data_IF_197498391357
#
_entry.id   IF_197498391357
#
_cell.length_a   1.000
_cell.length_b   1.000
_cell.length_c   1.000
_cell.angle_alpha   90.00
_cell.angle_beta   90.00
_cell.angle_gamma   90.00
#
_symmetry.space_group_name_H-M   'P 1'
#
loop_
_entity.id
_entity.type
_entity.pdbx_description
1 polymer ?
#
# COMPACT_ATOMS: atom_id res chain seq x y z
N UNK A 1 1.96 -14.24 -13.60
CA UNK A 1 0.64 -13.77 -12.53
C UNK A 1 0.34 -15.07 -11.71
N UNK A 2 0.07 -14.49 -10.44
CA UNK A 2 -0.16 -15.57 -9.53
C UNK A 2 -1.58 -16.03 -9.48
N UNK A 3 -1.47 -17.59 -9.27
CA UNK A 3 -3.52 -17.68 -9.21
C UNK A 3 -3.95 -17.58 -7.97
N UNK A 4 -4.88 -17.76 -7.86
CA UNK A 4 -5.98 -17.64 -6.79
C UNK A 4 -5.64 -18.76 -5.88
N UNK A 5 -5.45 -19.63 -6.38
CA UNK A 5 -5.18 -21.47 -5.74
C UNK A 5 -3.62 -20.86 -4.91
N UNK A 6 -2.68 -20.27 -5.63
CA UNK A 6 -1.16 -19.99 -5.19
C UNK A 6 -1.56 -19.44 -3.75
N UNK A 7 -2.14 -17.98 -4.43
CA UNK A 7 -2.72 -17.38 -3.07
C UNK A 7 -2.92 -17.77 -1.69
N UNK A 8 -3.86 -18.45 -2.56
CA UNK A 8 -4.48 -18.75 -0.51
C UNK A 8 -3.87 -19.87 0.00
N UNK A 9 -3.06 -20.96 -0.96
CA UNK A 9 -1.43 -21.43 -0.05
C UNK A 9 -0.80 -20.70 0.44
N UNK A 10 -0.41 -19.65 -0.22
CA UNK A 10 0.95 -18.70 0.31
C UNK A 10 -0.14 -18.22 2.27
N UNK A 11 -1.03 -17.66 1.72
CA UNK A 11 -2.01 -17.34 3.03
C UNK A 11 -2.21 -18.13 4.41
N UNK A 12 -2.29 -19.36 3.60
CA UNK A 12 -2.44 -20.46 4.84
C UNK A 12 -1.04 -20.80 5.43
N UNK A 13 0.27 -21.11 4.18
CA UNK A 13 1.12 -21.06 4.92
C UNK A 13 1.89 -19.81 6.33
N UNK A 14 1.11 -18.34 5.72
CA UNK A 14 1.38 -17.81 6.93
C UNK A 14 0.11 -17.59 8.13
N UNK A 15 -0.68 -18.37 8.02
CA UNK A 15 -1.31 -18.71 9.13
C UNK A 15 -1.01 -19.48 10.58
N UNK A 16 -0.78 -20.54 9.55
CA UNK A 16 -0.01 -21.42 10.29
C UNK A 16 1.38 -21.41 10.84
N UNK A 17 2.17 -20.21 10.45
CA UNK A 17 3.37 -19.73 11.34
C UNK A 17 2.90 -18.54 11.74
N UNK A 18 1.97 -18.28 12.05
CA UNK A 18 0.86 -17.17 13.20
C UNK A 18 1.09 -15.85 12.54
N UNK A 19 1.40 -15.97 10.98
CA UNK A 19 1.23 -14.11 10.60
C UNK A 19 0.06 -13.82 10.75
N UNK A 20 -0.16 -12.64 10.86
CA UNK A 20 -1.44 -12.29 10.96
C UNK A 20 -1.11 -10.72 9.90
N UNK A 21 -0.38 -10.50 9.77
CA UNK A 21 -0.27 -8.90 8.79
C UNK A 21 0.43 -9.56 7.84
N UNK A 22 0.14 -8.53 6.68
CA UNK A 22 1.51 -8.58 5.42
C UNK A 22 1.55 -7.15 4.81
N UNK A 23 2.52 -6.60 4.19
CA UNK A 23 2.93 -5.57 3.87
C UNK A 23 3.53 -5.58 2.41
N UNK A 24 1.99 -5.03 1.20
CA UNK A 24 2.45 -5.37 0.09
C UNK A 24 3.76 -4.40 -0.36
N UNK A 25 4.52 -5.02 -0.02
CA UNK A 25 5.65 -4.50 -0.74
C UNK A 25 6.18 -4.80 -2.30
N UNK A 26 6.85 -3.90 -2.88
CA UNK A 26 6.36 -2.21 -3.15
C UNK A 26 5.65 -1.61 -3.64
N UNK A 27 4.00 -2.12 -4.05
CA UNK A 27 3.04 -1.71 -4.60
C UNK A 27 2.00 -2.29 -4.30
N UNK A 28 0.37 -2.00 -4.53
CA UNK A 28 -0.65 -2.81 -4.43
C UNK A 28 -1.16 -3.79 -5.17
N UNK A 29 -1.01 -5.17 -4.70
CA UNK A 29 -1.60 -6.77 -5.23
C UNK A 29 -2.56 -5.95 -5.80
N UNK A 30 -2.86 -7.79 -6.76
CA UNK A 30 -4.15 -8.02 -7.25
C UNK A 30 -4.67 -8.04 -6.31
N UNK A 31 -6.45 -7.19 -7.34
CA UNK A 31 -7.32 -7.76 -6.32
C UNK A 31 -7.33 -8.39 -5.70
N UNK A 32 -7.53 -9.85 -6.28
CA UNK A 32 -7.96 -11.37 -5.83
C UNK A 32 -7.32 -11.01 -4.17
N UNK A 33 -6.33 -10.65 -4.07
CA UNK A 33 -5.21 -10.77 -2.82
C UNK A 33 -6.28 -10.01 -1.49
N UNK A 34 -6.65 -8.77 -1.88
CA UNK A 34 -7.56 -7.95 -0.97
C UNK A 34 -8.52 -9.08 -0.70
N UNK A 35 -9.65 -9.48 -1.66
CA UNK A 35 -10.60 -10.15 -1.31
C UNK A 35 -10.49 -11.40 -0.50
N UNK A 36 -9.05 -12.35 -1.04
CA UNK A 36 -8.98 -13.36 0.18
C UNK A 36 -8.24 -12.59 1.68
N UNK A 37 -7.92 -12.09 1.59
CA UNK A 37 -7.40 -11.48 3.01
C UNK A 37 -8.42 -10.95 3.78
N UNK A 38 -9.02 -10.38 3.05
CA UNK A 38 -10.51 -10.01 3.95
C UNK A 38 -11.40 -11.35 4.49
N UNK A 39 -11.60 -12.47 3.69
CA UNK A 39 -12.29 -13.75 3.99
C UNK A 39 -11.49 -14.50 4.65
N UNK A 40 -9.84 -14.42 4.75
CA UNK A 40 -9.09 -15.23 5.50
C UNK A 40 -8.63 -15.02 6.66
N UNK A 41 -8.84 -13.24 6.65
CA UNK A 41 -7.91 -12.43 8.27
C UNK A 41 -6.88 -12.71 8.59
N UNK A 42 -6.26 -11.69 7.20
CA UNK A 42 -5.17 -11.18 7.23
C UNK A 42 -5.00 -10.00 6.98
N UNK A 43 -4.76 -9.14 7.86
CA UNK A 43 -4.00 -7.52 7.83
C UNK A 43 -3.20 -7.00 7.17
N UNK A 44 -3.84 -6.39 6.26
CA UNK A 44 -2.77 -5.38 5.30
C UNK A 44 -2.08 -4.19 5.78
N UNK A 45 -0.92 -3.93 5.41
CA UNK A 45 -0.68 -2.76 5.17
C UNK A 45 -0.39 -2.30 3.70
N UNK A 46 -1.14 -1.89 2.56
CA UNK A 46 -1.23 -1.65 1.65
C UNK A 46 -0.39 -0.28 1.23
N UNK A 47 0.61 -0.52 0.14
CA UNK A 47 1.34 0.15 -0.21
C UNK A 47 1.27 0.98 -1.34
N UNK A 48 1.92 2.02 -1.83
CA UNK A 48 1.40 2.86 -3.10
C UNK A 48 3.12 2.36 -3.82
N UNK A 49 2.74 2.45 -5.14
CA UNK A 49 4.09 1.67 -5.92
C UNK A 49 4.67 3.27 -6.12
N UNK A 50 5.91 3.11 -4.77
CA UNK A 50 6.30 4.01 -4.62
C UNK A 50 8.35 3.73 -4.46
N UNK A 51 8.80 3.61 -5.35
CA UNK A 51 10.39 3.27 -4.67
C UNK A 51 11.19 4.20 -5.54
N UNK A 52 12.21 4.68 -4.75
CA UNK A 52 13.06 5.91 -5.38
C UNK A 52 14.06 5.82 -4.87
N UNK A 53 15.03 4.55 -4.53
CA UNK A 53 16.37 4.64 -3.84
C UNK A 53 17.84 5.09 -4.42
N UNK A 54 17.59 4.67 -5.53
CA UNK A 54 18.50 5.44 -6.12
C UNK A 54 18.71 6.88 -6.83
N UNK A 55 17.53 7.54 -6.11
CA UNK A 55 17.38 8.92 -5.82
C UNK A 55 17.53 9.99 -4.92
N UNK A 56 17.36 8.77 -3.58
CA UNK A 56 17.31 9.40 -2.45
C UNK A 56 15.88 10.18 -2.29
N UNK A 57 15.75 10.99 -1.29
CA UNK A 57 15.13 12.26 -1.45
C UNK A 57 14.95 13.59 -2.74
N UNK A 58 15.45 13.03 -3.72
CA UNK A 58 15.45 14.31 -4.70
C UNK A 58 14.22 13.97 -5.22
N UNK A 59 13.44 13.15 -5.60
CA UNK A 59 12.37 13.15 -6.30
C UNK A 59 10.83 13.69 -5.22
N UNK A 60 10.94 13.00 -4.07
CA UNK A 60 10.11 13.22 -3.19
C UNK A 60 10.21 14.72 -2.91
N UNK A 61 11.09 15.63 -2.74
CA UNK A 61 11.35 17.38 -2.20
C UNK A 61 10.67 17.91 -3.71
N UNK A 62 11.06 17.07 -5.08
CA UNK A 62 10.77 18.17 -6.74
C UNK A 62 9.15 18.36 -6.91
N UNK A 63 9.20 19.59 -7.08
CA UNK A 63 7.70 19.94 -7.15
C UNK A 63 6.74 19.29 -8.48
N UNK A 64 8.10 18.72 -9.91
CA UNK A 64 7.65 18.58 -11.13
C UNK A 64 7.21 17.08 -10.76
N UNK A 65 7.35 16.49 -9.66
CA UNK A 65 6.88 15.32 -9.13
C UNK A 65 5.49 14.81 -8.17
N UNK A 66 5.11 15.93 -7.94
CA UNK A 66 4.18 16.05 -6.71
C UNK A 66 2.80 15.32 -7.47
N UNK A 67 2.48 15.63 -8.61
CA UNK A 67 1.19 14.82 -9.39
C UNK A 67 1.34 13.57 -9.67
N UNK A 68 2.91 12.76 -9.68
CA UNK A 68 3.26 11.02 -10.29
C UNK A 68 2.67 11.03 -8.70
N UNK A 69 3.42 11.42 -7.12
CA UNK A 69 2.88 10.63 -6.09
C UNK A 69 1.61 10.85 -5.91
N UNK A 70 1.00 11.66 -5.61
CA UNK A 70 -0.86 12.31 -5.46
C UNK A 70 -1.01 11.12 -6.22
N UNK A 71 -1.23 10.97 -7.51
CA UNK A 71 -1.45 10.13 -8.24
C UNK A 71 -1.63 8.06 -7.92
N UNK A 72 -0.15 7.65 -7.68
CA UNK A 72 0.06 6.64 -6.89
C UNK A 72 -1.21 6.63 -5.97
N UNK A 73 -0.80 7.16 -4.63
CA UNK A 73 -1.53 7.10 -3.49
C UNK A 73 -3.35 7.32 -4.37
N UNK A 74 -3.42 8.38 -4.64
CA UNK A 74 -5.36 8.25 -5.10
C UNK A 74 -5.81 7.25 -5.37
N UNK A 75 -4.97 6.27 -6.64
CA UNK A 75 -5.37 5.48 -7.19
C UNK A 75 -5.84 3.77 -6.64
N UNK A 76 -4.19 4.05 -5.31
CA UNK A 76 -4.65 2.84 -3.80
C UNK A 76 -5.81 2.63 -3.30
N UNK A 77 -5.66 4.27 -2.67
CA UNK A 77 -7.24 4.32 -1.86
C UNK A 77 -8.37 4.30 -2.69
N UNK A 78 -8.25 4.59 -3.92
CA UNK A 78 -9.38 4.64 -4.07
C UNK A 78 -10.03 3.11 -4.76
N UNK A 79 -9.40 2.65 -5.19
CA UNK A 79 -9.03 0.59 -5.50
C UNK A 79 -9.18 0.16 -4.03
N UNK A 80 -8.90 0.65 -3.14
CA UNK A 80 -8.38 -0.75 -2.30
C UNK A 80 -9.36 -0.40 -0.88
N UNK A 81 -9.67 1.16 -0.70
CA UNK A 81 -10.84 1.50 0.49
C UNK A 81 -11.35 0.36 1.06
N UNK A 82 -12.19 -0.26 0.20
CA UNK A 82 -13.43 -0.60 0.87
C UNK A 82 -13.22 -2.59 1.52
N UNK A 83 -11.66 -2.84 1.75
CA UNK A 83 -11.29 -3.69 2.25
C UNK A 83 -10.79 -3.97 3.52
N UNK A 84 -11.65 -4.30 4.14
CA UNK A 84 -11.53 -4.17 5.73
C UNK A 84 -10.12 -4.65 6.26
N UNK A 85 -9.82 -5.32 5.58
CA UNK A 85 -7.94 -6.15 5.85
C UNK A 85 -7.19 -5.07 6.12
N UNK A 86 -7.32 -3.68 5.11
CA UNK A 86 -6.64 -3.03 5.39
C UNK A 86 -6.16 -2.24 6.24
N UNK A 87 -5.48 -2.06 7.19
CA UNK A 87 -5.53 -1.36 8.92
C UNK A 87 -4.51 0.15 8.51
N UNK A 88 -3.48 0.12 7.23
CA UNK A 88 -2.52 0.94 7.89
C UNK A 88 -2.30 1.14 5.90
N UNK A 89 -2.10 2.63 5.31
CA UNK A 89 -1.51 2.85 4.36
C UNK A 89 -0.01 3.45 4.32
N UNK A 90 1.01 2.69 3.64
CA UNK A 90 1.88 3.01 3.50
C UNK A 90 2.50 4.09 1.68
N UNK A 91 3.24 5.08 2.34
CA UNK A 91 3.19 6.26 0.90
C UNK A 91 3.95 5.55 0.36
N UNK A 92 5.00 4.09 0.84
CA UNK A 92 6.17 4.25 -0.55
C UNK A 92 7.28 3.69 0.07
N UNK A 93 8.46 3.06 -0.55
CA UNK A 93 9.68 2.78 0.35
C UNK A 93 10.82 3.49 -0.52
N UNK A 94 11.98 3.25 0.50
CA UNK A 94 12.88 3.70 0.14
C UNK A 94 13.55 4.94 -0.62
N UNK A 95 12.27 6.17 -0.68
CA UNK A 95 12.01 7.27 -1.34
C UNK A 95 11.93 8.38 -0.48
N UNK A 96 12.89 8.79 0.77
CA UNK A 96 13.32 9.48 1.48
C UNK A 96 12.03 10.32 1.93
N UNK A 97 12.33 11.59 2.32
CA UNK A 97 11.18 12.63 3.00
C UNK A 97 11.17 13.73 2.05
N UNK A 98 9.86 14.27 1.45
CA UNK A 98 9.82 15.47 1.15
C UNK A 98 8.49 15.85 1.33
N UNK A 99 7.89 17.19 0.38
CA UNK A 99 7.03 17.67 -0.18
C UNK A 99 6.18 16.45 -0.20
N UNK A 100 6.32 15.97 -1.02
CA UNK A 100 5.49 14.99 -2.12
C UNK A 100 4.71 14.37 -1.04
N UNK A 101 5.39 13.60 -0.35
CA UNK A 101 4.96 12.41 0.62
C UNK A 101 4.24 13.49 1.89
N UNK A 102 4.45 14.58 2.26
CA UNK A 102 3.59 15.46 3.09
C UNK A 102 2.00 15.50 1.77
N UNK A 103 2.27 15.57 0.83
CA UNK A 103 1.04 15.81 -0.30
C UNK A 103 0.23 14.73 -0.14
N UNK A 104 0.71 13.05 -0.17
CA UNK A 104 -0.05 12.50 -0.37
C UNK A 104 -0.56 12.36 1.33
N UNK A 105 0.14 12.00 2.52
CA UNK A 105 -0.38 12.08 3.43
C UNK A 105 -2.00 12.85 3.63
N UNK A 106 -1.22 14.21 3.54
CA UNK A 106 -2.78 15.10 3.77
C UNK A 106 -3.69 14.43 2.45
N UNK A 107 -3.69 14.47 1.84
CA UNK A 107 -5.04 14.17 1.07
C UNK A 107 -5.16 12.53 1.32
N UNK A 108 -4.79 11.81 1.88
CA UNK A 108 -5.32 10.29 2.18
C UNK A 108 -6.25 10.62 3.30
N UNK A 109 -5.04 11.19 4.48
CA UNK A 109 -5.99 11.73 5.64
C UNK A 109 -7.16 12.79 5.87
N UNK A 110 -7.13 13.36 4.71
CA UNK A 110 -8.82 14.22 4.23
C UNK A 110 -9.69 13.01 3.55
N UNK A 111 -9.17 11.92 2.98
CA UNK A 111 -9.67 11.00 2.15
C UNK A 111 -10.47 9.86 3.11
N UNK A 112 -9.60 9.18 4.44
CA UNK A 112 -9.81 8.67 5.09
C UNK A 112 -9.44 8.50 5.99
N UNK A 113 -10.36 8.76 7.58
CA UNK A 113 -10.40 9.65 8.33
C UNK A 113 -10.09 8.16 9.35
N UNK A 114 -10.13 7.40 8.92
CA UNK A 114 -10.38 5.78 9.93
C UNK A 114 -8.57 5.31 9.77
N UNK A 115 -8.22 4.94 8.89
CA UNK A 115 -6.77 3.87 8.72
C UNK A 115 -5.80 5.05 9.04
N UNK A 116 -4.40 4.87 9.87
CA UNK A 116 -3.30 5.74 9.74
C UNK A 116 -2.72 5.13 8.75
N UNK A 117 -2.11 6.27 8.31
CA UNK A 117 -0.86 6.73 6.85
C UNK A 117 0.70 6.35 7.40
#
# INVERSE_FOLDING_TARGET
TVSEEQMRKEIAVMKRLNFNAVRTSHYPNAVKWYDLCDELGIYLVDEANLETHGYGGQLSASAEWTAAYLERATRMVLRDKNHPSIVLWSLGNESGAGANHAAMHGWIREYDKIRSV
#
